data_IF_090193396830
#
_entry.id   IF_090193396830
#
_cell.length_a   1.000
_cell.length_b   1.000
_cell.length_c   1.000
_cell.angle_alpha   90.00
_cell.angle_beta   90.00
_cell.angle_gamma   90.00
#
_symmetry.space_group_name_H-M   'P 1'
#
loop_
_entity.id
_entity.type
_entity.pdbx_description
1 polymer ?
#
# COMPACT_ATOMS: atom_id res chain seq x y z
N UNK A 1 9.89 -15.38 -6.12
CA UNK A 1 10.89 -15.39 -4.83
C UNK A 1 11.48 -14.58 -4.12
N UNK A 2 11.68 -13.29 -4.63
CA UNK A 2 12.48 -11.96 -4.28
C UNK A 2 11.32 -11.77 -2.89
N UNK A 3 10.18 -11.45 -3.16
CA UNK A 3 9.30 -11.66 -1.79
C UNK A 3 9.46 -12.15 -0.68
N UNK A 4 9.48 -13.86 -1.05
CA UNK A 4 9.50 -14.75 -0.24
C UNK A 4 11.37 -15.00 0.37
N UNK A 5 12.19 -14.34 0.07
CA UNK A 5 13.50 -14.08 0.46
C UNK A 5 13.35 -12.72 1.28
N UNK A 6 12.37 -11.81 0.93
CA UNK A 6 12.40 -10.47 1.81
C UNK A 6 11.45 -11.03 3.52
N UNK A 7 10.67 -11.85 2.94
CA UNK A 7 9.76 -12.20 4.39
C UNK A 7 10.59 -13.18 5.26
N UNK A 8 11.41 -14.13 4.43
CA UNK A 8 12.23 -14.95 5.14
C UNK A 8 12.99 -14.17 5.94
N UNK A 9 13.66 -13.35 5.25
CA UNK A 9 14.91 -12.53 5.84
C UNK A 9 14.33 -11.58 7.17
N UNK A 10 12.89 -11.12 7.32
CA UNK A 10 12.32 -10.34 8.25
C UNK A 10 12.06 -11.55 9.49
N UNK A 11 11.59 -12.38 9.14
CA UNK A 11 11.20 -13.38 10.02
C UNK A 11 12.23 -13.72 10.91
N UNK A 12 13.65 -14.14 10.38
CA UNK A 12 14.55 -14.30 10.89
C UNK A 12 15.03 -13.02 11.80
N UNK A 13 14.34 -12.11 11.64
CA UNK A 13 15.15 -10.95 12.51
C UNK A 13 14.42 -10.67 13.28
N UNK A 14 13.17 -10.86 13.42
CA UNK A 14 11.96 -11.12 14.55
C UNK A 14 12.44 -12.15 15.62
N UNK A 15 12.88 -13.59 14.85
CA UNK A 15 13.29 -14.46 15.50
C UNK A 15 13.87 -14.00 16.71
N UNK A 16 15.44 -13.39 16.18
CA UNK A 16 16.44 -12.82 16.62
C UNK A 16 16.11 -12.07 18.11
N UNK A 17 15.10 -11.07 17.87
CA UNK A 17 14.93 -10.38 18.75
C UNK A 17 14.29 -10.60 19.83
N UNK A 18 13.53 -11.91 19.72
CA UNK A 18 13.26 -12.74 20.96
C UNK A 18 11.57 -12.42 21.00
N UNK A 19 10.56 -13.06 22.31
CA UNK A 19 9.39 -13.17 23.00
C UNK A 19 9.18 -11.21 23.33
N UNK A 20 8.10 -10.76 22.77
CA UNK A 20 7.79 -9.07 22.57
C UNK A 20 8.20 -8.57 21.94
N UNK A 21 8.58 -9.01 20.67
CA UNK A 21 9.13 -8.31 19.43
C UNK A 21 8.34 -7.28 18.65
N UNK A 22 8.28 -6.13 18.43
CA UNK A 22 7.32 -5.72 17.47
C UNK A 22 7.17 -5.87 15.96
N UNK A 23 6.18 -6.73 15.88
CA UNK A 23 6.00 -7.13 14.45
C UNK A 23 5.92 -5.55 13.06
N UNK A 24 5.25 -4.75 13.67
CA UNK A 24 4.73 -3.70 13.33
C UNK A 24 6.76 -3.46 12.63
N UNK A 25 7.38 -2.73 13.66
CA UNK A 25 8.26 -2.14 13.01
C UNK A 25 9.52 -3.21 12.19
N UNK A 26 9.86 -4.68 12.79
CA UNK A 26 10.35 -5.60 12.04
C UNK A 26 10.04 -6.47 10.99
N UNK A 27 8.85 -6.40 11.16
CA UNK A 27 7.89 -7.51 9.39
C UNK A 27 7.28 -6.43 8.87
N UNK A 28 6.51 -5.86 8.92
CA UNK A 28 5.54 -5.16 8.41
C UNK A 28 5.75 -4.41 7.86
N UNK A 29 6.69 -2.86 8.41
CA UNK A 29 7.15 -1.83 7.91
C UNK A 29 8.04 -2.18 7.01
N UNK A 30 8.77 -3.07 6.94
CA UNK A 30 10.44 -3.36 6.42
C UNK A 30 9.80 -4.14 4.72
N UNK A 31 9.02 -5.05 5.13
CA UNK A 31 8.20 -5.68 3.97
C UNK A 31 7.48 -4.62 3.13
N UNK A 32 6.88 -4.48 3.89
CA UNK A 32 5.89 -3.04 2.50
C UNK A 32 6.88 -2.35 1.77
N UNK A 33 8.21 -1.43 2.38
CA UNK A 33 8.70 -0.71 2.14
C UNK A 33 9.71 -1.89 1.05
N UNK A 34 10.27 -2.70 1.54
CA UNK A 34 11.66 -4.21 0.66
C UNK A 34 10.26 -4.12 -0.60
N UNK A 35 9.28 -4.53 -1.09
CA UNK A 35 8.74 -4.61 -1.88
C UNK A 35 8.80 -3.89 -2.85
N UNK A 36 8.43 -3.07 -2.38
CA UNK A 36 8.23 -1.61 -3.37
C UNK A 36 9.95 -1.32 -3.95
N UNK A 37 10.62 -1.12 -3.33
CA UNK A 37 11.91 -0.87 -3.23
C UNK A 37 12.38 -2.13 -4.44
N UNK A 38 12.15 -3.09 -4.35
CA UNK A 38 12.18 -4.23 -5.48
C UNK A 38 11.46 -4.21 -6.89
N UNK A 39 10.55 -3.49 -6.59
CA UNK A 39 9.69 -3.37 -7.99
C UNK A 39 9.92 -2.20 -8.75
N UNK A 40 10.91 -0.76 -7.87
CA UNK A 40 11.32 0.38 -8.47
C UNK A 40 12.94 0.14 -8.73
N UNK A 41 13.44 -0.70 -8.49
CA UNK A 41 14.63 -1.38 -8.71
C UNK A 41 15.59 -0.08 -7.91
N UNK A 42 15.28 -0.74 -6.75
CA UNK A 42 16.32 0.23 -5.66
C UNK A 42 16.88 -0.41 -5.36
N UNK A 43 18.64 0.06 -5.28
CA UNK A 43 19.72 -0.57 -5.58
C UNK A 43 19.35 -1.01 -3.37
N UNK A 44 19.96 -2.23 -3.11
CA UNK A 44 19.85 -3.03 -1.75
C UNK A 44 20.18 -1.76 -1.17
N UNK A 45 21.79 -1.29 -1.18
CA UNK A 45 22.09 -0.43 0.08
C UNK A 45 21.28 1.31 0.11
N UNK A 46 20.62 1.68 -0.90
CA UNK A 46 19.53 2.47 -0.85
C UNK A 46 18.68 2.04 -0.20
N UNK A 47 18.03 1.04 0.14
CA UNK A 47 16.71 0.51 0.66
C UNK A 47 16.43 1.73 2.09
N UNK A 48 17.26 1.23 2.91
CA UNK A 48 16.82 1.44 4.28
C UNK A 48 16.50 3.02 4.45
N UNK A 49 17.40 3.87 3.69
CA UNK A 49 17.60 5.68 3.49
C UNK A 49 16.21 5.89 3.10
N UNK A 50 15.95 5.27 1.59
CA UNK A 50 14.72 5.60 0.93
C UNK A 50 13.46 5.14 1.93
N UNK A 51 13.16 3.83 2.34
CA UNK A 51 12.28 4.05 3.31
C UNK A 51 12.13 5.00 4.53
N UNK A 52 13.34 5.11 4.48
CA UNK A 52 13.14 6.31 6.18
C UNK A 52 13.14 7.39 5.75
N UNK A 53 13.20 8.03 4.30
CA UNK A 53 12.62 9.32 3.35
C UNK A 53 11.14 9.69 3.51
N UNK A 54 10.80 8.62 2.89
CA UNK A 54 9.52 8.09 2.56
C UNK A 54 8.69 8.50 4.01
N UNK A 55 8.73 7.84 4.58
CA UNK A 55 8.16 7.93 6.12
C UNK A 55 8.04 9.21 6.90
N UNK A 56 9.50 9.67 6.38
CA UNK A 56 9.13 10.92 7.30
C UNK A 56 8.56 12.24 6.30
N UNK A 57 8.30 11.87 4.64
CA UNK A 57 7.59 12.67 4.07
C UNK A 57 5.95 12.80 4.61
N UNK A 58 5.69 11.68 4.71
CA UNK A 58 4.22 11.66 5.04
C UNK A 58 4.21 12.10 6.34
N UNK A 59 5.02 12.26 7.44
CA UNK A 59 4.77 12.34 8.80
C UNK A 59 4.56 13.57 9.19
N UNK A 60 3.23 14.28 9.00
CA UNK A 60 2.52 15.49 8.92
C UNK A 60 3.74 16.10 10.56
N UNK A 61 3.33 15.50 11.48
CA UNK A 61 4.18 16.01 12.73
C UNK A 61 5.22 16.61 12.30
N UNK A 62 6.12 16.70 12.11
CA UNK A 62 7.81 16.95 11.42
C UNK A 62 7.58 18.58 11.06
N UNK A 63 6.46 18.80 10.60
CA UNK A 63 6.42 20.32 10.16
C UNK A 63 6.85 20.86 8.91
N UNK A 64 6.32 21.31 8.34
CA UNK A 64 6.50 21.53 6.48
C UNK A 64 7.88 22.33 6.76
N UNK A 65 8.85 22.54 7.06
CA UNK A 65 10.04 22.72 6.64
C UNK A 65 10.94 21.93 6.27
N UNK A 66 10.47 20.85 7.82
CA UNK A 66 11.84 18.97 7.51
C UNK A 66 11.34 18.73 6.06
N UNK A 67 9.52 18.23 5.97
CA UNK A 67 8.74 17.69 5.26
C UNK A 67 9.64 18.35 3.73
N UNK A 68 9.38 19.49 3.82
CA UNK A 68 10.34 20.08 2.26
C UNK A 68 11.60 19.87 2.32
N UNK A 69 12.60 19.94 2.76
CA UNK A 69 13.56 19.64 3.03
C UNK A 69 13.50 17.76 2.32
N UNK A 70 12.78 16.88 3.16
CA UNK A 70 13.17 15.55 2.71
C UNK A 70 12.57 15.22 1.72
N UNK A 71 11.12 15.77 0.81
CA UNK A 71 10.56 16.09 -0.24
C UNK A 71 11.92 16.50 -1.37
N UNK A 72 12.38 17.23 -1.28
CA UNK A 72 13.71 18.42 -1.86
C UNK A 72 14.77 16.79 -2.44
N UNK A 73 15.29 16.13 -0.96
CA UNK A 73 16.19 14.97 -0.77
C UNK A 73 15.50 13.70 -1.96
N UNK A 74 14.28 13.31 -1.53
CA UNK A 74 13.66 12.21 -2.38
C UNK A 74 13.39 12.86 -3.99
N UNK A 75 12.91 13.88 -4.34
CA UNK A 75 13.15 14.08 -5.64
C UNK A 75 14.79 13.94 -6.61
N UNK A 76 15.98 14.59 -5.73
CA UNK A 76 16.99 14.38 -6.35
C UNK A 76 17.31 13.40 -6.41
N UNK A 77 17.17 12.22 -5.59
CA UNK A 77 17.20 10.59 -5.87
C UNK A 77 16.81 10.04 -6.42
N UNK A 78 15.32 9.89 -7.04
CA UNK A 78 14.76 10.20 -7.99
C UNK A 78 15.52 10.43 -9.33
N UNK A 79 15.63 11.85 -9.40
CA UNK A 79 16.48 12.43 -10.64
C UNK A 79 17.30 11.55 -10.77
N UNK A 80 17.86 11.69 -9.97
CA UNK A 80 19.36 10.55 -10.36
C UNK A 80 19.44 9.13 -10.77
N UNK A 81 18.55 8.51 -10.50
CA UNK A 81 17.71 7.07 -10.83
C UNK A 81 17.53 7.29 -12.02
N UNK A 82 16.22 8.19 -12.46
CA UNK A 82 15.92 8.09 -13.89
C UNK A 82 16.75 8.35 -15.21
N UNK A 83 17.62 9.43 -14.56
CA UNK A 83 19.27 9.68 -15.23
C UNK A 83 19.95 8.88 -15.42
N UNK A 84 20.22 7.43 -14.66
CA UNK A 84 20.62 6.32 -14.66
C UNK A 84 20.00 5.30 -15.92
N UNK A 85 18.61 5.49 -15.41
CA UNK A 85 17.45 4.46 -16.03
C UNK A 85 17.54 5.11 -17.49
N UNK A 86 17.70 5.91 -17.94
CA UNK A 86 17.37 6.85 -19.24
C UNK A 86 18.83 6.42 -20.25
N UNK A 87 19.71 5.99 -19.35
CA UNK A 87 21.29 5.79 -19.84
C UNK A 87 21.32 4.17 -20.49
N UNK A 88 20.92 3.23 -19.40
CA UNK A 88 21.28 1.70 -19.14
C UNK A 88 20.15 1.56 -18.72
N UNK A 89 18.48 0.99 -19.15
CA UNK A 89 17.39 0.53 -18.86
C UNK A 89 17.43 -0.72 -18.51
N UNK A 90 17.51 -0.70 -16.83
CA UNK A 90 17.20 -2.10 -16.36
C UNK A 90 16.09 -2.88 -16.77
N UNK A 91 15.80 -3.64 -16.53
CA UNK A 91 14.30 -4.77 -16.62
C UNK A 91 13.20 -4.20 -15.54
N UNK A 92 13.62 -3.33 -14.44
CA UNK A 92 12.58 -2.98 -13.74
C UNK A 92 11.70 -1.95 -14.15
N UNK A 93 10.74 -1.25 -12.95
CA UNK A 93 9.89 -1.07 -13.72
C UNK A 93 10.28 0.36 -14.27
N UNK A 94 10.79 1.27 -13.99
CA UNK A 94 11.31 2.85 -14.82
C UNK A 94 12.30 2.11 -15.64
N UNK A 95 13.01 1.07 -15.51
CA UNK A 95 14.37 0.74 -17.15
C UNK A 95 12.44 0.34 -17.95
N UNK A 96 11.76 -0.35 -17.48
CA UNK A 96 10.78 -1.09 -18.45
C UNK A 96 9.70 0.45 -19.14
N UNK A 97 9.24 1.11 -18.48
CA UNK A 97 8.57 2.55 -18.76
C UNK A 97 9.39 3.44 -20.03
N UNK A 98 10.93 3.50 -19.71
CA UNK A 98 11.78 4.41 -20.22
C UNK A 98 11.85 3.22 -22.14
N UNK A 99 12.13 2.25 -21.80
CA UNK A 99 12.09 1.29 -22.83
C UNK A 99 11.11 1.23 -24.41
N UNK A 100 9.57 1.46 -23.14
CA UNK A 100 8.57 1.18 -24.11
C UNK A 100 7.67 2.30 -24.24
N UNK A 101 8.55 3.31 -23.73
CA UNK A 101 7.92 5.07 -24.19
C UNK A 101 8.87 5.98 -24.21
N UNK A 102 10.05 5.89 -23.97
CA UNK A 102 11.22 6.72 -24.74
C UNK A 102 11.00 7.86 -24.00
N UNK A 103 10.97 8.98 -24.79
CA UNK A 103 10.90 10.50 -24.78
C UNK A 103 9.32 10.58 -24.48
N UNK A 104 8.39 9.90 -25.14
CA UNK A 104 7.20 10.00 -24.78
C UNK A 104 6.85 10.29 -23.51
N UNK A 105 7.68 9.96 -22.40
CA UNK A 105 7.39 9.49 -20.90
C UNK A 105 8.31 11.16 -20.35
N UNK A 106 7.94 12.39 -19.89
CA UNK A 106 8.87 12.51 -19.19
C UNK A 106 9.36 12.44 -17.72
N UNK A 107 10.22 12.98 -17.86
CA UNK A 107 11.23 12.89 -16.18
C UNK A 107 10.18 13.32 -14.78
N UNK A 108 9.41 14.22 -15.22
CA UNK A 108 8.28 14.63 -14.28
C UNK A 108 6.88 13.48 -14.05
N UNK A 109 7.07 13.24 -14.93
CA UNK A 109 5.74 11.87 -15.00
C UNK A 109 6.44 10.96 -14.37
N UNK A 110 7.64 10.41 -14.86
CA UNK A 110 8.12 9.23 -14.18
C UNK A 110 8.81 9.26 -12.96
N UNK A 111 8.68 10.82 -12.31
CA UNK A 111 8.76 10.73 -11.03
C UNK A 111 7.31 10.73 -10.04
N UNK A 112 6.69 11.23 -11.05
CA UNK A 112 4.87 11.16 -10.15
C UNK A 112 4.25 10.11 -10.15
N UNK A 113 5.18 9.15 -11.01
CA UNK A 113 4.46 7.17 -11.30
C UNK A 113 5.38 6.85 -10.04
N UNK A 114 6.57 7.61 -9.74
CA UNK A 114 7.57 6.83 -8.85
C UNK A 114 6.63 6.98 -7.40
N UNK A 115 6.03 8.59 -7.54
CA UNK A 115 5.82 9.23 -5.89
C UNK A 115 4.72 8.56 -5.53
N UNK A 116 3.54 7.82 -6.42
CA UNK A 116 2.47 7.64 -6.43
C UNK A 116 2.54 5.98 -6.54
N UNK A 117 3.17 5.00 -6.38
CA UNK A 117 3.34 3.89 -6.14
C UNK A 117 4.31 3.71 -4.72
N UNK A 118 4.90 4.77 -4.22
CA UNK A 118 5.85 4.87 -3.01
C UNK A 118 4.27 4.93 -2.00
N UNK A 119 3.53 6.48 -2.38
CA UNK A 119 2.28 6.59 -1.14
C UNK A 119 1.09 5.76 -1.37
N UNK A 120 1.07 5.06 -2.11
CA UNK A 120 -0.09 3.60 -2.72
C UNK A 120 0.18 2.39 -2.16
N UNK A 121 1.33 1.99 -1.84
CA UNK A 121 2.40 0.67 -2.05
C UNK A 121 2.79 0.52 -0.50
N UNK A 122 2.92 1.43 -0.30
CA UNK A 122 4.43 0.94 1.41
C UNK A 122 3.19 0.84 2.79
N UNK A 123 2.41 2.01 3.18
CA UNK A 123 1.82 2.17 4.34
C UNK A 123 0.27 1.11 3.58
N UNK A 124 -0.01 0.97 2.98
CA UNK A 124 -1.41 0.17 2.93
C UNK A 124 -0.73 -1.00 3.07
N UNK A 125 0.15 -1.50 2.36
CA UNK A 125 0.66 -3.55 2.57
C UNK A 125 1.40 -3.32 4.15
N UNK A 126 1.92 -2.27 4.77
CA UNK A 126 2.63 -2.63 6.23
C UNK A 126 1.35 -2.74 6.98
N UNK A 127 0.31 -1.30 7.34
CA UNK A 127 -0.96 -1.60 7.30
C UNK A 127 -1.56 -2.86 7.41
N UNK A 128 -2.12 -3.57 6.21
CA UNK A 128 -2.73 -4.54 5.93
C UNK A 128 -1.50 -5.89 6.90
N UNK A 129 -0.78 -5.90 6.98
CA UNK A 129 0.42 -6.65 7.22
C UNK A 129 -0.35 -6.69 9.00
N UNK A 130 -0.15 -5.75 9.54
CA UNK A 130 -0.30 -5.58 10.73
C UNK A 130 -1.39 -5.91 11.54
N UNK A 131 -1.99 -4.82 10.91
CA UNK A 131 -4.02 -5.48 11.24
C UNK A 131 -4.48 -6.61 10.48
N UNK A 132 -3.92 -7.31 9.55
CA UNK A 132 -4.34 -8.40 8.98
C UNK A 132 -3.71 -9.75 10.69
N UNK A 133 -2.84 -9.55 11.30
CA UNK A 133 -2.09 -10.36 12.11
C UNK A 133 -2.93 -9.84 13.49
N UNK A 134 -3.54 -8.74 13.82
CA UNK A 134 -3.82 -8.56 14.92
C UNK A 134 -5.58 -8.90 14.66
N UNK A 135 -6.14 -8.91 13.86
CA UNK A 135 -6.96 -9.60 12.89
C UNK A 135 -7.68 -11.02 12.63
N UNK A 136 -6.68 -11.70 12.91
CA UNK A 136 -6.43 -13.32 12.90
C UNK A 136 -6.11 -13.81 14.40
N UNK A 137 -5.23 -12.91 14.83
CA UNK A 137 -5.23 -13.64 16.17
C UNK A 137 -6.08 -13.11 16.96
N UNK A 138 -7.26 -12.21 17.19
CA UNK A 138 -8.20 -12.16 17.75
C UNK A 138 -9.56 -13.09 17.14
N UNK A 139 -9.59 -13.65 16.25
CA UNK A 139 -10.55 -14.51 15.30
C UNK A 139 -9.32 -16.38 14.85
N UNK A 140 -9.28 -16.87 16.31
CA UNK A 140 -8.29 -17.98 15.92
C UNK A 140 -8.93 -19.29 14.33
N UNK A 141 -10.29 -19.13 14.76
CA UNK A 141 -10.75 -20.15 13.53
C UNK A 141 -10.37 -19.69 11.95
N UNK A 142 -10.69 -18.03 11.82
CA UNK A 142 -9.89 -17.78 10.62
C UNK A 142 -8.26 -17.75 10.44
N UNK A 143 -7.59 -17.88 11.51
CA UNK A 143 -6.47 -17.93 11.55
C UNK A 143 -5.50 -19.51 10.73
N UNK A 144 -6.69 -20.29 11.32
CA UNK A 144 -6.38 -21.55 11.14
C UNK A 144 -6.58 -22.23 9.49
N UNK A 145 -7.64 -21.24 8.75
CA UNK A 145 -7.60 -21.17 7.50
C UNK A 145 -6.50 -20.75 6.46
N UNK A 146 -5.85 -20.38 6.98
CA UNK A 146 -4.22 -20.00 6.20
C UNK A 146 -3.49 -21.38 6.20
N UNK A 147 -3.89 -22.28 7.16
CA UNK A 147 -2.97 -23.37 6.66
C UNK A 147 -3.95 -24.61 6.15
N UNK A 148 -4.78 -24.72 5.73
CA UNK A 148 -5.56 -25.18 4.97
C UNK A 148 -5.27 -25.46 3.07
N UNK A 149 -4.40 -24.68 3.35
CA UNK A 149 -3.82 -24.69 1.08
C UNK A 149 -4.53 -23.16 0.94
N UNK A 150 -3.81 -23.07 -0.71
CA UNK A 150 -3.71 -21.51 -1.06
C UNK A 150 -4.52 -21.14 -1.46
N UNK A 151 -5.95 -22.11 -1.88
CA UNK A 151 -7.22 -21.36 -2.12
C UNK A 151 -7.83 -20.73 -1.01
N UNK A 152 -7.27 -21.06 0.53
CA UNK A 152 -7.92 -20.66 1.73
C UNK A 152 -7.05 -19.47 2.35
N UNK A 153 -6.00 -19.43 1.89
CA UNK A 153 -5.25 -17.67 2.00
C UNK A 153 -5.83 -16.94 1.14
N UNK A 154 -6.11 -17.09 -0.29
CA UNK A 154 -6.73 -16.18 -1.07
C UNK A 154 -8.06 -15.41 -0.59
N UNK A 155 -8.78 -16.32 0.08
CA UNK A 155 -10.48 -16.51 0.59
C UNK A 155 -9.70 -15.32 1.94
N UNK A 156 -9.09 -15.64 2.98
CA UNK A 156 -8.55 -14.65 4.02
C UNK A 156 -8.41 -13.57 3.76
N UNK A 157 -7.57 -13.49 2.61
CA UNK A 157 -7.14 -12.06 2.11
C UNK A 157 -7.72 -11.34 1.48
N UNK A 158 -8.63 -11.43 0.85
CA UNK A 158 -9.98 -10.97 0.29
C UNK A 158 -10.91 -10.13 1.08
N UNK A 159 -11.05 -11.55 2.73
CA UNK A 159 -11.67 -10.90 3.29
C UNK A 159 -11.21 -9.84 4.38
N UNK A 160 -9.92 -10.35 4.83
CA UNK A 160 -9.33 -9.27 5.25
C UNK A 160 -9.18 -8.19 4.40
N UNK A 161 -9.35 -7.81 3.41
CA UNK A 161 -8.98 -6.55 2.58
C UNK A 161 -10.55 -5.82 2.59
N UNK A 162 -11.61 -6.84 2.81
CA UNK A 162 -12.91 -5.81 2.72
C UNK A 162 -13.04 -5.48 4.54
N UNK A 163 -12.91 -6.53 5.48
CA UNK A 163 -12.94 -6.05 6.87
C UNK A 163 -12.42 -5.12 7.37
N UNK A 164 -10.74 -4.85 6.84
CA UNK A 164 -9.95 -3.76 7.30
C UNK A 164 -10.11 -2.48 6.61
N UNK A 165 -10.02 -2.74 5.74
CA UNK A 165 -9.99 -1.34 4.51
C UNK A 165 -9.08 -0.74 4.77
N UNK A 166 -7.67 -1.14 4.41
CA UNK A 166 -6.90 -0.56 4.84
C UNK A 166 -6.23 1.16 4.32
N UNK A 167 -7.39 1.35 2.76
CA UNK A 167 -7.54 2.70 2.76
C UNK A 167 -9.05 2.89 2.67
N UNK A 168 -9.25 3.98 3.95
CA UNK A 168 -10.74 3.75 4.44
C UNK A 168 -11.55 5.09 3.72
N UNK A 169 -10.52 5.51 3.08
CA UNK A 169 -11.28 6.81 2.86
C UNK A 169 -9.79 7.41 1.28
N UNK A 170 -10.45 7.27 -0.30
CA UNK A 170 -9.65 7.38 -0.96
C UNK A 170 -9.62 9.34 -1.16
N UNK A 171 -9.07 9.50 -2.71
CA UNK A 171 -9.16 10.85 -3.31
C UNK A 171 -10.83 11.40 -2.61
N UNK A 172 -10.82 12.51 -2.13
CA UNK A 172 -12.53 13.00 -2.46
C UNK A 172 -12.51 13.31 -3.96
N UNK A 173 -14.08 12.99 -4.18
CA UNK A 173 -14.44 13.19 -5.58
C UNK A 173 -15.34 14.72 -5.64
N UNK A 174 -14.75 15.54 -7.10
CA UNK A 174 -15.08 16.58 -6.93
C UNK A 174 -16.15 16.69 -8.16
N UNK A 175 -17.32 17.12 -7.77
CA UNK A 175 -18.30 17.06 -8.81
C UNK A 175 -18.07 18.32 -10.07
N UNK A 176 -17.79 17.95 -11.18
CA UNK A 176 -17.42 18.10 -12.28
C UNK A 176 -18.89 18.97 -13.06
N UNK A 177 -20.03 18.62 -12.74
CA UNK A 177 -21.44 18.70 -12.92
C UNK A 177 -22.54 18.54 -11.52
N UNK A 178 -23.74 19.33 -12.09
CA UNK A 178 -24.50 18.96 -10.82
C UNK A 178 -24.38 17.14 -11.49
N UNK A 179 -25.64 16.88 -10.26
CA UNK A 179 -25.62 15.34 -10.23
C UNK A 179 -26.80 14.73 -9.27
N UNK A 180 -27.69 14.27 -9.38
CA UNK A 180 -28.54 13.28 -8.00
C UNK A 180 -28.08 12.52 -7.89
N UNK A 181 -28.07 11.73 -6.49
CA UNK A 181 -27.53 10.83 -5.93
C UNK A 181 -28.10 10.46 -5.01
N UNK A 182 -29.00 9.23 -4.39
CA UNK A 182 -29.90 8.68 -3.38
C UNK A 182 -30.97 9.71 -3.43
N UNK A 183 -31.47 10.48 -4.21
CA UNK A 183 -32.46 12.04 -4.66
C UNK A 183 -31.37 12.90 -3.82
N UNK A 184 -30.59 13.40 -3.45
CA UNK A 184 -29.65 14.31 -2.80
C UNK A 184 -28.95 15.03 -4.05
N UNK A 185 -29.37 16.50 -5.03
CA UNK A 185 -28.67 16.82 -5.61
C UNK A 185 -26.78 17.47 -4.78
N UNK A 186 -26.06 17.16 -5.63
CA UNK A 186 -24.69 17.23 -5.40
C UNK A 186 -24.62 18.50 -6.50
N UNK A 187 -23.75 20.06 -6.03
CA UNK A 187 -23.98 20.57 -7.42
C UNK A 187 -22.32 20.48 -7.80
N UNK A 188 -21.87 20.99 -8.88
CA UNK A 188 -20.65 21.45 -9.57
C UNK A 188 -19.79 22.17 -8.32
N UNK A 189 -18.90 21.43 -8.09
CA UNK A 189 -17.75 22.44 -6.89
C UNK A 189 -17.79 21.53 -5.99
N UNK A 190 -18.95 20.92 -5.57
CA UNK A 190 -19.14 20.06 -4.32
C UNK A 190 -17.90 18.97 -3.98
N UNK A 191 -17.09 18.53 -2.85
CA UNK A 191 -16.53 17.82 -2.97
C UNK A 191 -17.38 16.51 -1.60
N UNK A 192 -17.27 15.44 -2.41
CA UNK A 192 -17.58 13.78 -2.22
C UNK A 192 -16.85 13.18 -1.46
N UNK A 193 -16.96 12.68 0.07
CA UNK A 193 -16.37 11.73 0.43
C UNK A 193 -16.80 10.30 0.05
N UNK A 194 -15.96 9.08 -0.09
CA UNK A 194 -16.39 7.93 0.25
C UNK A 194 -15.78 7.08 1.07
N UNK A 195 -16.23 6.80 2.04
CA UNK A 195 -16.28 5.84 3.04
C UNK A 195 -16.37 4.58 2.49
N UNK A 196 -14.80 3.99 2.30
CA UNK A 196 -14.86 2.55 1.10
C UNK A 196 -14.90 1.52 2.72
N UNK A 197 -14.62 2.01 4.07
CA UNK A 197 -14.73 1.15 5.35
C UNK A 197 -16.06 1.01 5.28
N UNK A 198 -16.90 2.21 5.68
CA UNK A 198 -18.17 1.87 5.89
C UNK A 198 -18.95 1.43 4.62
N UNK A 199 -18.85 1.15 3.37
CA UNK A 199 -19.34 0.57 2.28
C UNK A 199 -18.85 -1.00 2.50
N UNK A 200 -17.72 -1.69 2.83
CA UNK A 200 -17.03 -2.52 3.18
C UNK A 200 -18.45 -3.78 4.51
N UNK A 201 -18.56 -2.82 5.09
CA UNK A 201 -19.18 -2.88 6.78
C UNK A 201 -20.88 -2.67 6.34
N UNK A 202 -21.33 -2.74 5.10
CA UNK A 202 -22.71 -2.60 5.14
C UNK A 202 -23.47 -4.16 4.80
N UNK A 203 -24.34 -3.80 5.01
CA UNK A 203 -25.51 -5.15 5.55
C UNK A 203 -26.24 -5.47 3.97
N UNK A 204 -25.67 -4.48 2.93
CA UNK A 204 -26.55 -4.54 1.74
C UNK A 204 -25.03 -5.08 0.75
N UNK A 205 -24.39 -5.58 1.18
CA UNK A 205 -22.62 -5.97 0.55
C UNK A 205 -23.19 -7.34 1.21
N UNK A 206 -22.75 -7.73 2.47
CA UNK A 206 -22.99 -9.07 2.67
C UNK A 206 -23.51 -9.29 4.20
N UNK A 207 -23.98 -10.02 4.79
CA UNK A 207 -24.55 -10.28 5.95
C UNK A 207 -23.48 -10.32 7.17
N UNK A 208 -23.99 -9.83 8.16
CA UNK A 208 -22.92 -10.19 9.43
C UNK A 208 -21.87 -9.30 9.00
N UNK A 209 -21.27 -7.68 8.06
CA UNK A 209 -20.32 -7.57 7.48
C UNK A 209 -19.15 -7.06 9.29
N UNK A 210 -19.64 -6.49 9.80
CA UNK A 210 -19.13 -6.91 11.29
C UNK A 210 -17.89 -7.59 11.23
N UNK A 211 -18.77 -9.12 11.11
CA UNK A 211 -17.93 -10.04 11.25
C UNK A 211 -16.75 -10.49 10.50
N UNK A 212 -15.41 -10.99 10.86
CA UNK A 212 -14.45 -11.77 9.66
C UNK A 212 -14.43 -13.21 9.58
N UNK A 213 -14.99 -13.38 8.54
CA UNK A 213 -15.44 -14.70 7.82
C UNK A 213 -15.17 -15.32 6.37
N UNK A 214 -13.93 -15.90 6.45
CA UNK A 214 -13.33 -16.10 4.83
C UNK A 214 -14.05 -17.20 4.54
N UNK A 215 -14.81 -17.78 5.46
CA UNK A 215 -15.90 -18.90 4.12
C UNK A 215 -17.10 -18.01 3.56
N UNK A 216 -17.31 -16.87 4.10
CA UNK A 216 -18.51 -16.40 3.24
C UNK A 216 -18.72 -16.41 1.98
N UNK A 217 -19.75 -15.97 1.53
CA UNK A 217 -19.59 -16.33 -0.27
C UNK A 217 -19.49 -14.63 -0.88
N UNK A 218 -18.18 -14.87 -1.77
CA UNK A 218 -17.94 -13.68 -2.50
C UNK A 218 -18.70 -12.80 -2.50
N UNK A 219 -17.83 -11.55 -2.62
CA UNK A 219 -18.79 -10.44 -2.96
C UNK A 219 -17.92 -9.83 -3.66
N UNK A 220 -18.27 -8.70 -4.20
CA UNK A 220 -17.62 -7.29 -4.74
C UNK A 220 -17.64 -6.37 -3.75
N UNK A 221 -16.43 -6.51 -2.73
CA UNK A 221 -16.28 -5.29 -1.70
C UNK A 221 -15.62 -4.12 -2.65
N UNK A 222 -14.87 -2.97 -2.15
CA UNK A 222 -14.85 -1.46 -2.43
C UNK A 222 -13.55 -1.56 -2.24
N UNK A 223 -12.81 -2.62 -1.31
CA UNK A 223 -11.02 -2.23 -0.99
C UNK A 223 -10.31 -1.85 -1.95
N UNK A 224 -10.59 -2.21 -3.23
CA UNK A 224 -9.35 -2.18 -4.48
C UNK A 224 -10.78 -1.56 -5.65
#
# INVERSE_FOLDING_TARGET
>A
PAIQELIDDHLDEMEAEGPHADLQGLFADPVGGGVLCELLGIPRDDRAEFIRRIRRNVDISRGFKARAADSAAFNRYLDSLITRQRKDPDEGFIGMLVREHGENVTDEELKGLCTALLLGGVETVAGMIGFGVLALLDDPEQKDLVFEGPENVDRVVAELLRYLSPVQQPNPRMAIRDVVVDGKLIKAGDYVLCSILMANRDEALTPNPNVLDAKRASVSDVAF
#
